data_IF_323644023993
#
_entry.id   IF_323644023993
#
_cell.length_a   1.000
_cell.length_b   1.000
_cell.length_c   1.000
_cell.angle_alpha   90.00
_cell.angle_beta   90.00
_cell.angle_gamma   90.00
#
_symmetry.space_group_name_H-M   'P 1'
#
loop_
_entity.id
_entity.type
_entity.pdbx_description
1 polymer ?
#
# COMPACT_ATOMS: atom_id res chain seq x y z
N UNK A 1 -20.18 -10.46 15.26
CA UNK A 1 -19.94 -9.82 13.96
C UNK A 1 -19.03 -9.24 13.13
N UNK A 2 -18.02 -9.98 12.28
CA UNK A 2 -16.80 -8.90 12.05
C UNK A 2 -16.62 -8.69 10.88
N UNK A 3 -17.18 -6.98 10.52
CA UNK A 3 -17.10 -6.47 9.41
C UNK A 3 -16.12 -6.23 8.30
N UNK A 4 -15.62 -7.25 7.89
CA UNK A 4 -14.32 -7.26 6.78
C UNK A 4 -14.72 -6.40 6.15
N UNK A 5 -15.95 -5.43 5.44
CA UNK A 5 -15.73 -4.77 4.13
C UNK A 5 -15.01 -3.19 5.24
N UNK A 6 -15.19 -2.86 6.41
CA UNK A 6 -15.16 -1.87 6.87
C UNK A 6 -13.73 -1.94 7.50
N UNK A 7 -12.68 -3.08 7.77
CA UNK A 7 -12.03 -3.14 8.54
C UNK A 7 -11.05 -2.68 6.72
N UNK A 8 -11.12 -3.59 5.92
CA UNK A 8 -10.59 -3.54 4.82
C UNK A 8 -10.33 -1.95 3.95
N UNK A 9 -11.99 -1.35 4.12
CA UNK A 9 -11.82 0.30 4.02
C UNK A 9 -10.78 1.40 5.15
N UNK A 10 -10.89 0.34 6.44
CA UNK A 10 -10.23 1.62 7.32
C UNK A 10 -8.84 1.35 7.41
N UNK A 11 -8.12 -0.23 6.78
CA UNK A 11 -6.65 -0.21 6.64
C UNK A 11 -6.48 0.38 5.14
N UNK A 12 -7.30 0.91 4.30
CA UNK A 12 -6.55 1.52 3.01
C UNK A 12 -6.72 2.71 3.17
N UNK A 13 -7.93 3.00 4.07
CA UNK A 13 -7.63 4.91 4.92
C UNK A 13 -6.28 5.37 5.69
N UNK A 14 -5.75 4.41 6.34
CA UNK A 14 -4.41 4.00 7.19
C UNK A 14 -3.51 4.46 6.07
N UNK A 15 -3.62 3.43 5.12
CA UNK A 15 -2.19 3.79 4.30
C UNK A 15 -2.22 4.82 3.46
N UNK A 16 -3.31 5.43 2.89
CA UNK A 16 -3.23 6.92 2.50
C UNK A 16 -2.72 7.38 3.08
N UNK A 17 -3.40 7.69 4.39
CA UNK A 17 -3.10 8.40 5.23
C UNK A 17 -1.38 8.35 5.47
N UNK A 18 -0.80 7.24 6.28
CA UNK A 18 0.58 6.72 5.69
C UNK A 18 1.91 7.49 4.41
N UNK A 19 1.45 7.11 3.54
CA UNK A 19 1.74 7.41 1.99
C UNK A 19 1.51 9.17 2.00
N UNK A 20 0.58 9.60 2.53
CA UNK A 20 0.83 10.97 2.18
C UNK A 20 1.64 11.93 2.87
N UNK A 21 2.01 11.47 4.05
CA UNK A 21 2.98 11.60 4.72
C UNK A 21 4.41 11.13 4.73
N UNK A 22 4.33 10.06 4.35
CA UNK A 22 5.73 9.94 3.39
C UNK A 22 6.56 10.85 2.44
N UNK A 23 5.21 11.18 1.21
CA UNK A 23 5.20 12.17 0.54
C UNK A 23 5.44 13.51 0.60
N UNK A 24 4.88 13.71 1.88
CA UNK A 24 5.04 15.35 3.18
C UNK A 24 7.16 15.23 3.55
N UNK A 25 6.58 14.08 4.16
CA UNK A 25 8.62 14.07 4.92
C UNK A 25 9.65 14.06 3.83
N UNK A 26 9.12 13.07 2.58
CA UNK A 26 10.16 13.17 1.38
C UNK A 26 10.18 14.78 0.55
N UNK A 27 9.46 15.57 0.44
CA UNK A 27 9.09 16.99 0.17
C UNK A 27 10.24 17.65 1.30
N UNK A 28 9.42 17.36 2.78
CA UNK A 28 10.47 18.49 3.55
C UNK A 28 12.06 18.21 4.04
N UNK A 29 12.52 17.26 3.65
CA UNK A 29 13.74 16.66 3.30
C UNK A 29 14.08 16.32 2.17
N UNK A 30 14.02 17.02 0.97
CA UNK A 30 14.27 16.64 0.11
C UNK A 30 15.74 17.56 -0.72
N UNK A 31 16.50 18.41 0.47
CA UNK A 31 17.63 19.28 0.24
C UNK A 31 18.59 17.94 1.26
N UNK A 32 18.35 16.87 1.99
CA UNK A 32 18.85 15.53 2.38
C UNK A 32 19.22 14.50 1.62
N UNK A 33 17.90 14.11 0.89
CA UNK A 33 18.11 12.75 0.28
C UNK A 33 18.65 12.61 -1.06
N UNK A 34 18.90 13.76 -1.85
CA UNK A 34 19.93 13.44 -3.40
C UNK A 34 18.47 14.03 -4.05
N UNK A 35 18.51 14.79 -5.54
CA UNK A 35 17.44 14.68 -6.56
C UNK A 35 17.24 13.73 -6.90
N UNK A 36 18.11 12.52 -7.21
CA UNK A 36 17.52 11.14 -8.07
C UNK A 36 16.85 10.65 -7.12
N UNK A 37 17.16 10.36 -5.97
CA UNK A 37 16.58 9.34 -4.79
C UNK A 37 14.98 10.30 -4.47
N UNK A 38 15.02 11.48 -4.39
CA UNK A 38 13.53 12.26 -3.81
C UNK A 38 12.77 11.89 -5.11
N UNK A 39 13.38 12.31 -6.42
CA UNK A 39 11.96 12.06 -7.90
C UNK A 39 12.30 10.63 -7.91
N UNK A 40 13.14 9.53 -7.78
CA UNK A 40 12.48 8.65 -8.18
C UNK A 40 11.52 7.69 -6.75
N UNK A 41 11.79 8.33 -5.75
CA UNK A 41 10.90 7.56 -4.42
C UNK A 41 9.36 8.54 -4.24
N UNK A 42 9.37 9.47 -4.60
CA UNK A 42 8.31 10.89 -4.39
C UNK A 42 7.75 10.15 -5.50
N UNK A 43 7.60 9.58 -7.08
CA UNK A 43 7.32 9.07 -8.28
C UNK A 43 6.65 7.31 -7.69
N UNK A 44 7.22 7.11 -6.70
CA UNK A 44 6.77 5.73 -6.60
C UNK A 44 5.83 6.18 -4.99
N UNK A 45 5.84 6.97 -4.40
CA UNK A 45 4.85 6.95 -3.12
C UNK A 45 3.81 7.67 -4.20
N UNK A 46 3.33 8.64 -5.18
CA UNK A 46 2.44 9.01 -5.33
C UNK A 46 1.58 8.03 -6.65
N UNK A 47 2.54 7.19 -7.10
CA UNK A 47 2.06 5.51 -7.83
C UNK A 47 1.11 4.88 -6.85
N UNK A 48 1.86 4.48 -5.83
CA UNK A 48 1.69 3.63 -4.70
C UNK A 48 0.45 4.50 -4.33
N UNK A 49 0.10 5.79 -3.81
CA UNK A 49 -0.91 6.20 -3.71
C UNK A 49 -2.16 6.53 -4.75
N UNK A 50 -1.70 6.52 -6.00
CA UNK A 50 -2.97 6.39 -7.09
C UNK A 50 -3.82 4.68 -6.89
N UNK A 51 -2.97 3.93 -6.86
CA UNK A 51 -3.10 2.48 -6.88
C UNK A 51 -4.37 2.26 -5.58
N UNK A 52 -3.51 2.54 -4.44
CA UNK A 52 -4.53 2.42 -3.00
C UNK A 52 -5.45 3.48 -2.94
N UNK A 53 -5.56 4.72 -3.68
CA UNK A 53 -6.95 5.57 -3.68
C UNK A 53 -8.07 5.12 -4.98
N UNK A 54 -7.63 4.49 -6.23
CA UNK A 54 -8.61 3.66 -7.04
C UNK A 54 -9.44 2.82 -6.78
N UNK A 55 -8.45 2.48 -5.75
CA UNK A 55 -8.84 0.88 -4.94
C UNK A 55 -10.34 1.41 -3.80
N UNK A 56 -9.59 2.56 -3.02
CA UNK A 56 -10.33 2.51 -1.73
C UNK A 56 -11.59 3.10 -2.49
N UNK A 57 -11.54 4.09 -3.40
CA UNK A 57 -12.95 4.61 -4.58
C UNK A 57 -13.37 2.89 -5.31
N UNK A 58 -12.88 2.32 -5.48
CA UNK A 58 -13.35 1.29 -6.15
C UNK A 58 -14.48 -0.11 -5.63
N UNK A 59 -13.45 0.48 -3.79
CA UNK A 59 -14.15 -1.22 -2.79
C UNK A 59 -15.67 -0.74 -2.59
N UNK A 60 -16.32 -0.47 -2.56
CA UNK A 60 -17.60 0.19 -2.31
C UNK A 60 -18.56 -0.79 -2.50
N UNK A 61 -18.10 -2.00 -3.45
CA UNK A 61 -18.85 -3.03 -3.91
C UNK A 61 -18.28 -4.49 -2.85
N UNK A 62 -17.03 -4.20 -2.08
CA UNK A 62 -16.28 -5.39 -1.44
C UNK A 62 -15.95 -6.47 -2.23
N UNK A 63 -15.79 -6.42 -3.41
CA UNK A 63 -15.67 -7.37 -4.67
C UNK A 63 -14.19 -7.86 -4.17
N UNK A 64 -14.09 -8.72 -3.96
CA UNK A 64 -12.10 -9.62 -3.65
C UNK A 64 -11.55 -9.80 -5.20
N UNK A 65 -10.62 -9.13 -4.76
CA UNK A 65 -9.43 -8.94 -5.65
C UNK A 65 -8.36 -10.40 -5.87
N UNK A 66 -8.49 -10.88 -5.03
CA UNK A 66 -7.72 -12.12 -4.95
C UNK A 66 -8.19 -13.45 -5.52
N UNK A 67 -10.20 -13.69 -4.69
CA UNK A 67 -10.97 -14.35 -5.50
C UNK A 67 -11.09 -14.29 -7.29
N UNK A 68 -11.14 -13.43 -7.84
CA UNK A 68 -11.33 -13.01 -9.04
C UNK A 68 -9.72 -13.23 -9.67
N UNK A 69 -8.40 -13.10 -8.46
CA UNK A 69 -7.15 -13.66 -9.42
C UNK A 69 -7.50 -15.65 -9.70
N UNK A 70 -8.09 -15.99 -8.44
CA UNK A 70 -8.56 -17.82 -8.52
C UNK A 70 -9.76 -17.98 -9.57
N UNK A 71 -10.58 -16.85 -9.97
CA UNK A 71 -11.74 -17.60 -10.78
C UNK A 71 -11.57 -17.18 -12.24
N UNK A 72 -10.68 -15.96 -12.59
CA UNK A 72 -10.76 -15.34 -13.73
C UNK A 72 -9.74 -16.44 -14.85
N UNK A 73 -9.86 -16.36 -15.93
CA UNK A 73 -8.81 -17.60 -16.91
C UNK A 73 -8.34 -16.56 -17.40
N UNK A 74 -8.47 -15.48 -17.44
CA UNK A 74 -7.66 -14.19 -18.12
C UNK A 74 -6.76 -13.59 -18.38
N UNK A 75 -4.88 -14.14 -18.26
CA UNK A 75 -4.03 -13.87 -17.46
C UNK A 75 -4.00 -12.51 -17.42
N UNK A 76 -3.82 -11.63 -18.64
CA UNK A 76 -4.08 -10.12 -17.86
C UNK A 76 -4.58 -9.59 -16.86
N UNK A 77 -6.31 -10.28 -16.82
CA UNK A 77 -6.89 -9.85 -16.03
C UNK A 77 -6.30 -10.30 -14.21
N UNK A 78 -5.98 -11.14 -14.60
CA UNK A 78 -5.40 -12.12 -13.16
C UNK A 78 -3.98 -11.01 -13.06
N UNK A 79 -3.28 -10.80 -13.65
CA UNK A 79 -2.12 -10.14 -13.07
C UNK A 79 -2.48 -8.75 -12.48
N UNK A 80 -3.67 -8.02 -13.51
CA UNK A 80 -4.01 -6.77 -12.53
C UNK A 80 -4.59 -7.00 -11.03
N UNK A 81 -5.44 -8.21 -10.79
CA UNK A 81 -5.82 -8.14 -9.86
C UNK A 81 -4.56 -8.32 -8.67
N UNK A 82 -3.11 -9.61 -8.93
CA UNK A 82 -2.75 -9.85 -8.17
C UNK A 82 -1.78 -8.41 -7.71
N UNK A 83 -1.26 -7.03 -9.21
CA UNK A 83 -0.87 -6.47 -8.94
C UNK A 83 -1.38 -5.46 -7.73
N UNK A 84 -2.18 -5.33 -7.40
CA UNK A 84 -3.26 -4.57 -6.91
C UNK A 84 -3.19 -5.19 -5.68
N UNK A 85 -3.09 -6.07 -5.04
CA UNK A 85 -2.84 -6.48 -3.90
C UNK A 85 -1.54 -6.26 -3.50
N UNK A 86 -0.49 -7.06 -4.46
CA UNK A 86 0.94 -6.67 -3.82
C UNK A 86 1.47 -5.35 -3.89
N UNK A 87 0.94 -4.74 -5.07
CA UNK A 87 1.49 -3.30 -4.98
C UNK A 87 2.00 -2.61 -4.04
N UNK A 88 1.04 -2.41 -3.20
CA UNK A 88 1.03 -1.25 -1.68
C UNK A 88 2.26 -2.00 -0.81
N UNK A 89 2.70 -3.04 -1.17
CA UNK A 89 3.47 -3.85 0.08
C UNK A 89 4.68 -3.77 -0.48
N UNK A 90 5.23 -4.38 -2.16
CA UNK A 90 6.30 -4.50 -2.51
C UNK A 90 6.92 -2.90 -2.79
N UNK A 91 6.02 -2.16 -3.28
CA UNK A 91 6.15 -0.14 -2.91
C UNK A 91 6.60 -0.09 -1.82
N UNK A 92 6.01 -0.26 -0.77
CA UNK A 92 6.13 0.27 0.40
C UNK A 92 7.36 -0.59 1.06
N UNK A 93 8.10 -1.40 0.88
CA UNK A 93 9.16 -2.15 1.01
C UNK A 93 10.59 -1.19 0.49
N UNK A 94 10.32 -0.83 -0.71
CA UNK A 94 11.46 -0.41 -1.84
C UNK A 94 11.72 0.76 -1.37
N UNK A 95 10.31 2.05 -0.86
CA UNK A 95 10.42 2.98 -0.26
C UNK A 95 11.30 3.17 0.82
N UNK A 96 11.00 2.13 1.68
CA UNK A 96 11.96 2.14 3.04
C UNK A 96 12.76 1.91 2.82
N UNK A 97 13.18 0.75 1.73
CA UNK A 97 14.95 0.54 2.05
C UNK A 97 15.70 1.94 1.25
N UNK A 98 15.65 2.62 0.63
CA UNK A 98 16.42 2.90 -0.58
C UNK A 98 16.67 5.15 -0.12
N UNK A 99 15.21 5.15 0.81
CA UNK A 99 14.98 6.87 1.70
C UNK A 99 15.61 6.12 3.22
N UNK A 100 17.04 7.50 3.31
CA UNK A 100 17.82 7.00 4.33
C UNK A 100 17.73 8.61 4.97
N UNK A 101 16.53 8.91 5.73
CA UNK A 101 16.83 10.45 6.49
C UNK A 101 17.79 10.53 7.42
N UNK A 102 18.30 11.41 7.24
CA UNK A 102 19.82 11.73 8.28
C UNK A 102 19.08 12.59 9.47
N UNK A 103 18.26 13.08 9.90
CA UNK A 103 17.47 13.87 11.01
C UNK A 103 16.91 12.78 11.90
N UNK A 104 17.26 12.65 13.14
CA UNK A 104 16.59 11.77 13.76
C UNK A 104 15.11 11.72 14.21
N UNK A 105 14.41 12.82 13.96
CA UNK A 105 12.89 12.72 14.40
C UNK A 105 12.45 12.79 13.27
N UNK A 106 12.84 12.89 11.93
CA UNK A 106 12.19 13.00 11.17
C UNK A 106 12.53 11.63 10.29
N UNK A 107 13.45 10.97 10.92
CA UNK A 107 13.50 9.36 10.36
C UNK A 107 13.00 8.40 11.07
N UNK A 108 12.64 8.78 12.87
CA UNK A 108 11.66 8.15 13.62
C UNK A 108 10.29 8.05 12.91
N UNK A 109 9.80 9.66 12.27
CA UNK A 109 8.01 9.74 11.65
C UNK A 109 7.92 8.63 10.67
N UNK A 110 9.53 8.64 9.72
CA UNK A 110 9.41 8.21 8.44
C UNK A 110 9.22 6.53 8.86
N UNK A 111 10.09 6.33 9.29
CA UNK A 111 10.04 4.62 10.19
C UNK A 111 8.63 3.98 10.37
N UNK A 112 8.16 5.31 11.39
CA UNK A 112 6.87 4.57 11.87
C UNK A 112 5.66 4.49 10.96
N UNK A 113 5.47 5.49 9.97
CA UNK A 113 4.80 5.82 8.76
C UNK A 113 4.87 4.63 7.84
N UNK A 114 6.07 4.34 7.70
CA UNK A 114 6.95 3.32 6.56
C UNK A 114 6.44 1.65 7.39
N UNK A 115 6.03 1.26 8.76
CA UNK A 115 5.85 0.43 9.41
C UNK A 115 4.47 0.29 9.18
N UNK A 116 3.83 1.43 9.75
CA UNK A 116 2.46 1.07 9.70
C UNK A 116 2.06 0.98 8.44
N UNK A 117 2.24 1.62 7.22
CA UNK A 117 1.57 1.39 5.72
C UNK A 117 2.03 -0.43 5.61
N UNK A 118 3.32 -0.66 5.65
CA UNK A 118 3.70 -2.53 5.30
C UNK A 118 3.11 -2.80 6.02
N UNK A 119 3.09 -2.80 7.15
CA UNK A 119 1.69 -3.86 8.21
C UNK A 119 0.59 -3.53 8.02
N UNK A 120 -0.22 -2.52 7.35
CA UNK A 120 -1.22 -2.07 6.91
C UNK A 120 -1.57 -3.26 5.76
N UNK A 121 -0.78 -3.12 4.70
CA UNK A 121 -1.01 -4.14 3.38
C UNK A 121 -0.67 -5.68 3.70
N UNK A 122 0.33 -5.75 4.33
CA UNK A 122 0.51 -7.46 5.15
C UNK A 122 -0.44 -7.85 5.68
N UNK A 123 -1.68 -7.08 6.98
CA UNK A 123 -2.79 -7.56 7.63
C UNK A 123 -4.18 -7.71 6.24
N UNK A 124 -3.83 -6.51 5.38
CA UNK A 124 -4.83 -6.51 3.76
C UNK A 124 -4.57 -8.36 3.27
N UNK A 125 -3.56 -8.38 2.67
CA UNK A 125 -3.06 -9.35 2.12
C UNK A 125 -3.66 -10.95 2.34
N UNK A 126 -3.29 -10.48 4.22
CA UNK A 126 -3.57 -11.65 4.75
C UNK A 126 -5.00 -12.04 4.93
N UNK A 127 -6.01 -11.01 5.33
CA UNK A 127 -7.54 -11.32 5.04
C UNK A 127 -8.29 -11.67 3.82
N UNK A 128 -7.20 -11.26 2.80
CA UNK A 128 -7.43 -11.81 1.13
C UNK A 128 -7.49 -13.16 1.60
N UNK A 129 -6.10 -13.48 1.68
CA UNK A 129 -5.95 -14.75 1.87
C UNK A 129 -6.23 -15.89 2.75
N UNK A 130 -7.05 -15.50 4.11
CA UNK A 130 -8.04 -16.40 5.05
C UNK A 130 -9.04 -16.00 4.31
N UNK A 131 -9.92 -15.24 3.47
CA UNK A 131 -11.13 -15.03 3.14
C UNK A 131 -10.99 -15.86 1.91
N UNK A 132 -10.43 -16.14 1.22
CA UNK A 132 -10.04 -17.34 -0.24
C UNK A 132 -9.95 -18.84 0.12
N UNK A 133 -9.17 -19.28 1.03
CA UNK A 133 -8.53 -20.27 1.51
C UNK A 133 -9.86 -21.25 2.60
N UNK A 134 -10.01 -20.26 3.75
CA UNK A 134 -11.28 -20.77 4.76
C UNK A 134 -12.64 -20.29 4.60
N UNK A 135 -13.38 -19.40 3.99
CA UNK A 135 -14.35 -18.80 3.70
C UNK A 135 -14.86 -19.81 2.24
N UNK A 136 -14.09 -19.97 1.87
CA UNK A 136 -14.85 -21.19 0.36
C UNK A 136 -15.73 -20.16 0.05
N UNK A 137 -16.15 -18.75 -0.14
CA UNK A 137 -17.53 -18.16 -1.34
C UNK A 137 -16.77 -17.61 -2.24
#
# INVERSE_FOLDING_TARGET
MYNYPNFVKTSRETQIGCILAQIFSLYANSDLIGSAVFVSMTTLCLYNLYVVITKWYNNVDGRFDMRQVFRENDIQLKLKYASEVFMPLIIGILVYSFVNLRSGSVNFIWTMVSCLQITAAVLLVSMEFYEVLILRY
#
